data_IF_307438673069
#
_entry.id   IF_307438673069
#
_cell.length_a   1.000
_cell.length_b   1.000
_cell.length_c   1.000
_cell.angle_alpha   90.00
_cell.angle_beta   90.00
_cell.angle_gamma   90.00
#
_symmetry.space_group_name_H-M   'P 1'
#
loop_
_entity.id
_entity.type
_entity.pdbx_description
1 polymer ?
#
# COMPACT_ATOMS: atom_id res chain seq x y z
N UNK A 1 -3.32 8.46 21.37
CA UNK A 1 -2.21 8.60 20.23
C UNK A 1 -1.66 7.41 21.42
N UNK A 2 -0.72 6.28 20.58
CA UNK A 2 0.53 5.28 21.56
C UNK A 2 1.57 6.09 21.53
N UNK A 3 1.84 5.93 22.93
CA UNK A 3 3.04 7.00 22.63
C UNK A 3 4.71 6.62 22.53
N UNK A 4 4.43 5.68 21.84
CA UNK A 4 5.83 5.52 20.91
C UNK A 4 5.75 5.96 19.46
N UNK A 5 4.40 5.80 19.37
CA UNK A 5 3.99 6.78 17.94
C UNK A 5 4.09 7.97 17.55
N UNK A 6 3.97 8.69 19.17
CA UNK A 6 4.46 10.08 19.23
C UNK A 6 5.66 10.55 18.66
N UNK A 7 6.62 9.63 19.35
CA UNK A 7 7.96 9.43 19.43
C UNK A 7 8.70 9.13 17.82
N UNK A 8 8.15 8.01 17.66
CA UNK A 8 8.36 7.87 15.95
C UNK A 8 8.37 8.48 14.79
N UNK A 9 6.86 8.82 14.99
CA UNK A 9 6.40 9.61 13.60
C UNK A 9 6.90 11.10 13.34
N UNK A 10 7.11 12.11 14.40
CA UNK A 10 7.51 13.15 14.72
C UNK A 10 9.31 13.43 13.83
N UNK A 11 9.73 12.53 13.47
CA UNK A 11 10.59 12.54 12.43
C UNK A 11 10.78 10.98 11.53
N UNK A 12 9.86 10.16 11.56
CA UNK A 12 9.32 9.40 10.62
C UNK A 12 10.47 8.90 9.88
N UNK A 13 10.16 10.50 8.32
CA UNK A 13 10.58 10.44 7.07
C UNK A 13 12.43 10.14 7.24
N UNK A 14 12.34 11.67 7.99
CA UNK A 14 14.20 11.69 8.47
C UNK A 14 14.66 10.56 9.08
N UNK A 15 14.10 9.64 10.09
CA UNK A 15 14.42 8.39 10.31
C UNK A 15 14.53 7.38 9.27
N UNK A 16 13.34 7.00 9.21
CA UNK A 16 13.34 5.80 8.38
C UNK A 16 13.41 5.91 6.31
N UNK A 17 13.06 6.37 6.15
CA UNK A 17 13.10 6.91 4.78
C UNK A 17 14.18 7.90 3.99
N UNK A 18 14.93 8.81 5.19
CA UNK A 18 15.64 9.65 4.46
C UNK A 18 17.04 9.43 5.06
N UNK A 19 17.50 8.38 5.42
CA UNK A 19 18.60 7.91 6.41
C UNK A 19 19.88 8.00 5.23
N UNK A 20 20.08 7.98 3.77
CA UNK A 20 21.40 8.55 2.49
C UNK A 20 20.59 9.40 1.62
N UNK A 21 19.51 10.02 1.39
CA UNK A 21 18.76 10.24 -0.01
C UNK A 21 18.40 12.00 0.20
N UNK A 22 19.24 12.88 -0.58
CA UNK A 22 18.84 14.25 -0.52
C UNK A 22 18.28 14.45 -1.88
N UNK A 23 17.95 13.08 -2.97
CA UNK A 23 17.50 13.21 -4.48
C UNK A 23 15.98 12.52 -4.01
N UNK A 24 15.42 13.39 -3.57
CA UNK A 24 13.50 13.46 -3.66
C UNK A 24 13.01 12.90 -4.92
N UNK A 25 13.41 13.54 -6.08
CA UNK A 25 12.98 13.68 -7.55
C UNK A 25 13.33 12.11 -8.06
N UNK A 26 14.63 11.45 -7.60
CA UNK A 26 15.07 10.62 -8.23
C UNK A 26 14.40 9.16 -7.65
N UNK A 27 14.01 9.57 -5.96
CA UNK A 27 13.19 8.70 -5.65
C UNK A 27 11.94 8.74 -5.61
N UNK A 28 10.93 9.38 -6.01
CA UNK A 28 9.89 10.15 -6.48
C UNK A 28 9.57 9.30 -8.12
N UNK A 29 10.36 9.60 -8.86
CA UNK A 29 10.57 8.66 -9.94
C UNK A 29 10.81 7.49 -10.33
N UNK A 30 11.64 6.64 -9.11
CA UNK A 30 11.53 5.12 -8.98
C UNK A 30 10.43 4.83 -8.35
N UNK A 31 9.44 5.54 -7.67
CA UNK A 31 8.48 4.72 -7.09
C UNK A 31 7.48 5.17 -7.77
N UNK A 32 7.18 6.51 -8.73
CA UNK A 32 6.16 6.80 -9.73
C UNK A 32 6.27 5.61 -10.78
N UNK A 33 7.77 5.40 -11.12
CA UNK A 33 7.43 3.73 -12.42
C UNK A 33 7.34 2.64 -11.74
N UNK A 34 7.28 2.50 -10.37
CA UNK A 34 7.04 1.32 -9.94
C UNK A 34 5.29 1.16 -9.65
N UNK A 35 4.70 2.37 -9.01
CA UNK A 35 3.74 2.27 -8.73
C UNK A 35 3.00 2.13 -9.49
N UNK A 36 2.95 2.92 -10.69
CA UNK A 36 2.29 3.20 -12.21
C UNK A 36 2.01 1.88 -13.16
N UNK A 37 3.09 0.97 -12.62
CA UNK A 37 2.97 -0.31 -13.48
C UNK A 37 2.51 -1.45 -12.36
N UNK A 38 2.52 -1.34 -11.30
CA UNK A 38 1.61 -2.39 -10.08
C UNK A 38 0.30 -1.88 -9.64
N UNK A 39 -0.17 -0.39 -10.08
CA UNK A 39 -1.22 -0.23 -9.29
C UNK A 39 -2.60 0.40 -10.37
N UNK A 40 -1.84 1.20 -11.13
CA UNK A 40 -2.90 2.19 -12.25
C UNK A 40 -3.71 1.61 -13.14
N UNK A 41 -3.63 -0.03 -13.05
CA UNK A 41 -4.11 -0.60 -13.99
C UNK A 41 -5.30 -1.05 -13.15
N UNK A 42 -5.10 -0.82 -11.82
CA UNK A 42 -6.55 -1.51 -10.88
C UNK A 42 -7.43 -0.32 -10.98
N UNK A 43 -7.57 1.06 -11.39
CA UNK A 43 -8.15 2.37 -11.17
C UNK A 43 -9.20 1.96 -11.78
N UNK A 44 -10.40 2.73 -12.11
CA UNK A 44 -11.02 2.63 -13.31
C UNK A 44 -10.88 3.48 -13.82
N UNK A 45 -10.94 2.88 -15.28
CA UNK A 45 -10.95 4.04 -16.94
C UNK A 45 -11.53 5.39 -16.92
N UNK A 46 -12.59 5.63 -15.98
CA UNK A 46 -13.56 7.00 -16.05
C UNK A 46 -12.25 7.92 -14.95
N UNK A 47 -11.80 8.95 -15.78
CA UNK A 47 -10.57 10.02 -15.30
C UNK A 47 -10.55 10.95 -14.39
N UNK A 48 -12.39 11.28 -14.20
CA UNK A 48 -12.55 12.43 -13.35
C UNK A 48 -13.10 11.56 -12.55
N UNK A 49 -12.99 10.16 -11.52
CA UNK A 49 -13.44 9.32 -10.23
C UNK A 49 -12.51 10.34 -9.27
N UNK A 50 -12.77 10.59 -8.07
CA UNK A 50 -12.53 10.81 -7.52
C UNK A 50 -11.69 9.84 -6.55
N UNK A 51 -10.52 10.00 -6.30
CA UNK A 51 -9.42 9.30 -5.76
C UNK A 51 -8.43 10.31 -4.70
N UNK A 52 -8.47 9.13 -3.37
CA UNK A 52 -8.11 9.40 -2.19
C UNK A 52 -6.98 8.61 -2.11
N UNK A 53 -5.60 9.11 -1.33
CA UNK A 53 -4.38 8.19 -1.20
C UNK A 53 -4.48 8.83 0.65
N UNK A 54 -4.39 7.74 1.32
CA UNK A 54 -4.68 8.10 3.00
C UNK A 54 -3.04 7.40 3.21
N UNK A 55 -2.38 7.88 4.03
CA UNK A 55 -0.61 7.92 3.97
C UNK A 55 0.06 8.04 3.05
N UNK A 56 -0.54 9.06 2.04
CA UNK A 56 -0.08 9.01 0.97
C UNK A 56 1.89 9.58 0.67
N UNK A 57 2.59 9.85 1.91
CA UNK A 57 3.95 10.02 1.85
C UNK A 57 3.98 11.51 1.25
N UNK A 58 5.46 11.57 0.90
CA UNK A 58 5.93 12.71 -0.55
C UNK A 58 4.84 12.35 -1.66
N UNK A 59 3.86 11.76 -1.73
CA UNK A 59 3.02 11.46 -3.02
C UNK A 59 3.55 10.28 -4.10
N UNK A 60 3.84 9.47 -3.93
CA UNK A 60 4.77 8.35 -4.51
C UNK A 60 3.76 7.65 -4.92
N UNK A 61 2.14 7.49 -5.42
CA UNK A 61 0.81 7.00 -5.86
C UNK A 61 0.19 8.64 -6.42
N UNK A 62 0.28 9.29 -5.57
CA UNK A 62 -0.66 10.92 -6.14
C UNK A 62 0.00 10.60 -7.75
N UNK A 63 1.20 11.14 -7.71
CA UNK A 63 2.22 11.57 -9.29
C UNK A 63 1.54 10.51 -9.89
N UNK A 64 2.06 9.05 -9.89
CA UNK A 64 1.92 8.06 -11.38
C UNK A 64 0.24 8.65 -11.63
N UNK A 65 -0.79 8.46 -10.47
CA UNK A 65 -2.17 8.55 -10.98
C UNK A 65 -2.63 10.22 -11.74
N UNK A 66 -1.83 10.81 -11.45
CA UNK A 66 -1.96 12.57 -12.23
C UNK A 66 -1.27 12.37 -13.63
N UNK A 67 -0.20 11.41 -13.67
CA UNK A 67 0.39 11.21 -14.73
C UNK A 67 -0.49 10.00 -15.80
N UNK A 68 -1.05 9.37 -14.99
CA UNK A 68 -1.69 8.67 -15.89
C UNK A 68 -3.20 8.98 -16.55
N UNK A 69 -3.58 10.88 -16.10
CA UNK A 69 -4.79 11.79 -16.52
C UNK A 69 -5.59 11.88 -15.33
N UNK A 70 -5.55 10.71 -13.93
CA UNK A 70 -6.78 11.22 -13.16
C UNK A 70 -6.76 12.96 -12.74
N UNK A 71 -7.38 13.74 -13.04
CA UNK A 71 -7.90 15.43 -12.86
C UNK A 71 -7.72 15.51 -10.99
N UNK A 72 -8.75 14.24 -10.64
CA UNK A 72 -9.01 14.32 -8.91
C UNK A 72 -8.93 13.58 -7.98
N UNK A 73 -7.03 13.74 -7.27
CA UNK A 73 -6.64 12.70 -7.19
C UNK A 73 -5.96 14.25 -5.88
N UNK A 74 -6.62 13.55 -4.48
CA UNK A 74 -5.60 13.72 -3.24
C UNK A 74 -5.27 13.29 -2.42
N UNK A 75 -3.82 13.82 -2.03
CA UNK A 75 -3.42 12.85 -0.86
C UNK A 75 -3.27 13.42 0.38
N UNK A 76 -3.11 12.76 1.50
CA UNK A 76 -3.36 13.26 3.23
C UNK A 76 -2.25 12.07 3.64
N UNK A 77 -1.38 13.10 4.61
CA UNK A 77 -0.32 12.09 5.15
C UNK A 77 0.06 13.15 6.74
N UNK A 78 0.40 12.41 7.43
CA UNK A 78 0.21 13.08 8.85
C UNK A 78 1.62 13.85 8.89
N UNK A 79 2.21 13.16 8.48
CA UNK A 79 4.00 13.89 8.79
C UNK A 79 4.08 15.13 7.86
N UNK A 80 4.25 15.85 8.25
CA UNK A 80 4.44 17.32 7.61
C UNK A 80 5.73 17.58 6.58
N UNK A 81 6.67 16.90 7.38
CA UNK A 81 7.91 16.77 6.30
C UNK A 81 7.56 16.16 4.82
N UNK A 82 6.99 15.10 5.22
CA UNK A 82 6.39 14.31 3.56
C UNK A 82 5.89 15.55 2.59
N UNK A 83 4.78 16.43 3.34
CA UNK A 83 4.14 16.88 2.65
C UNK A 83 4.65 18.15 2.14
N UNK A 84 5.56 18.89 2.84
CA UNK A 84 6.74 19.99 2.47
C UNK A 84 7.56 19.39 1.49
N UNK A 85 8.12 17.80 1.29
CA UNK A 85 8.78 17.42 0.10
C UNK A 85 7.75 17.11 -0.82
N UNK A 86 6.15 16.95 -0.73
CA UNK A 86 5.78 16.70 -1.86
C UNK A 86 5.38 18.02 -2.61
N UNK A 87 5.01 19.24 -1.62
CA UNK A 87 5.00 20.62 -2.65
C UNK A 87 6.12 21.21 -3.34
N UNK A 88 7.35 20.80 -2.72
CA UNK A 88 8.87 20.95 -3.43
C UNK A 88 9.18 20.33 -4.75
N UNK A 89 8.15 19.14 -4.80
CA UNK A 89 8.05 18.40 -6.17
C UNK A 89 6.99 18.78 -6.89
N UNK A 90 6.59 19.75 -6.55
CA UNK A 90 5.14 20.34 -7.67
C UNK A 90 3.61 19.84 -7.20
N UNK A 91 3.65 18.97 -6.29
CA UNK A 91 2.27 18.15 -5.72
C UNK A 91 0.99 18.79 -4.64
N UNK A 92 1.02 19.96 -5.05
CA UNK A 92 -0.24 21.10 -4.10
C UNK A 92 -0.97 20.21 -3.93
N UNK A 93 -1.60 19.19 -4.29
CA UNK A 93 -2.60 18.58 -4.03
C UNK A 93 -2.38 17.18 -2.69
N UNK A 94 -1.17 17.76 -1.88
CA UNK A 94 -1.08 17.03 -0.91
C UNK A 94 -1.23 17.70 0.33
N UNK A 95 -1.72 16.94 1.03
CA UNK A 95 -2.15 17.46 2.34
C UNK A 95 -1.80 17.07 3.42
N UNK A 96 -1.21 18.26 4.42
CA UNK A 96 -1.20 17.63 5.88
C UNK A 96 -2.29 17.37 6.58
N UNK A 97 -2.87 16.22 6.97
CA UNK A 97 -4.04 16.13 7.84
C UNK A 97 -4.09 14.40 8.38
N UNK A 98 -4.34 14.19 9.50
CA UNK A 98 -4.44 12.49 10.02
C UNK A 98 -5.57 12.07 9.14
N UNK A 99 -6.10 10.83 8.95
CA UNK A 99 -6.92 9.75 8.21
C UNK A 99 -8.38 9.76 8.88
N UNK A 100 -7.99 9.89 10.50
CA UNK A 100 -9.38 10.65 11.21
C UNK A 100 -9.82 11.95 10.86
N UNK A 101 -9.47 13.21 10.70
CA UNK A 101 -10.03 14.14 10.36
C UNK A 101 -10.14 13.89 8.63
N UNK A 102 -9.75 12.94 7.58
CA UNK A 102 -10.24 12.96 6.23
C UNK A 102 -11.89 11.99 6.84
N UNK A 103 -11.70 11.24 7.63
CA UNK A 103 -13.13 10.65 7.46
C UNK A 103 -13.89 11.71 8.61
N UNK A 104 -13.53 12.54 9.62
CA UNK A 104 -14.41 12.88 10.18
C UNK A 104 -15.37 14.48 9.07
N UNK A 105 -14.83 14.24 7.86
CA UNK A 105 -15.26 15.17 6.85
C UNK A 105 -16.53 14.97 6.33
N UNK A 106 -16.88 13.14 6.25
CA UNK A 106 -17.63 12.66 5.79
C UNK A 106 -18.36 12.33 3.95
N UNK A 107 -16.86 12.90 3.62
CA UNK A 107 -17.08 13.03 2.23
C UNK A 107 -16.58 11.30 1.24
N UNK A 108 -17.48 11.21 0.06
CA UNK A 108 -17.45 10.43 -0.63
C UNK A 108 -16.73 10.18 -1.98
N UNK A 109 -16.16 9.50 -1.87
CA UNK A 109 -15.07 9.31 -3.08
C UNK A 109 -15.08 7.98 -3.80
N UNK A 110 -14.95 7.59 -5.03
CA UNK A 110 -14.83 6.42 -5.91
C UNK A 110 -13.71 5.69 -5.42
N UNK A 111 -12.41 6.00 -5.39
CA UNK A 111 -11.03 4.96 -5.00
C UNK A 111 -10.79 5.66 -3.32
N UNK A 112 -10.36 4.47 -2.64
CA UNK A 112 -9.63 5.08 -1.78
C UNK A 112 -8.32 4.10 -1.51
N UNK A 113 -6.79 4.82 -1.73
CA UNK A 113 -5.57 4.14 -1.66
C UNK A 113 -4.94 3.84 -0.86
N UNK A 114 -4.25 3.01 0.29
CA UNK A 114 -3.41 3.62 1.20
C UNK A 114 -2.10 1.99 1.12
N UNK A 115 -1.06 2.94 0.74
CA UNK A 115 -0.08 1.84 0.65
C UNK A 115 1.04 2.27 1.80
N UNK A 116 1.35 0.85 1.76
CA UNK A 116 2.00 0.59 3.39
C UNK A 116 1.91 1.29 4.41
N UNK A 117 0.57 1.11 5.02
CA UNK A 117 -0.44 1.83 6.17
C UNK A 117 -0.76 1.42 6.43
N UNK A 118 -1.32 0.06 6.92
CA UNK A 118 -2.21 -0.86 7.16
C UNK A 118 -1.65 -1.79 7.82
N UNK A 119 -0.66 -2.26 7.99
CA UNK A 119 0.10 -2.99 9.16
C UNK A 119 0.98 -2.03 10.32
N UNK A 120 0.72 -0.83 10.09
CA UNK A 120 0.50 0.55 11.21
C UNK A 120 -0.42 0.26 12.14
N UNK A 121 -1.48 -0.04 11.90
CA UNK A 121 -2.95 -0.08 12.91
C UNK A 121 -2.59 -1.32 13.80
N UNK A 122 -3.01 -0.93 14.77
CA UNK A 122 -3.45 -2.57 15.99
C UNK A 122 -4.65 -2.80 15.46
N UNK A 123 -5.25 -4.38 15.42
CA UNK A 123 -6.14 -4.78 15.21
C UNK A 123 -7.66 -4.46 15.44
N UNK A 124 -7.83 -3.02 16.31
CA UNK A 124 -9.22 -2.54 16.63
C UNK A 124 -8.93 -1.57 15.86
N UNK A 125 -7.83 -0.67 16.02
CA UNK A 125 -7.48 0.56 14.77
C UNK A 125 -8.13 0.06 13.15
N UNK A 126 -7.29 -0.97 12.71
CA UNK A 126 -7.55 -1.80 11.47
C UNK A 126 -9.30 -1.86 11.11
N UNK A 127 -9.55 -2.70 12.14
CA UNK A 127 -11.18 -2.52 11.61
C UNK A 127 -12.32 -1.50 11.57
N UNK A 128 -11.64 -0.24 12.14
CA UNK A 128 -12.22 0.57 12.45
C UNK A 128 -11.99 1.77 11.11
N UNK A 129 -10.84 1.53 10.74
CA UNK A 129 -10.05 2.53 9.71
C UNK A 129 -11.00 1.65 8.16
N UNK A 130 -10.89 0.04 8.60
CA UNK A 130 -11.65 -0.08 6.77
C UNK A 130 -12.93 -0.06 7.18
N UNK A 131 -13.61 0.17 8.11
CA UNK A 131 -15.39 0.03 8.36
C UNK A 131 -15.63 1.75 7.78
N UNK A 132 -14.32 2.93 8.24
CA UNK A 132 -14.42 4.09 7.89
C UNK A 132 -14.36 4.20 6.41
N UNK A 133 -13.43 3.76 5.75
CA UNK A 133 -13.33 3.25 4.41
C UNK A 133 -14.60 2.71 3.39
N UNK A 134 -14.98 1.89 3.82
CA UNK A 134 -16.28 1.28 3.16
C UNK A 134 -17.25 2.45 3.68
N UNK A 135 -17.56 3.07 4.08
CA UNK A 135 -18.29 4.27 4.48
C UNK A 135 -17.90 5.40 3.78
N UNK A 136 -16.57 5.35 3.51
CA UNK A 136 -16.62 6.53 3.03
C UNK A 136 -16.58 6.13 0.93
N UNK A 137 -16.60 5.32 0.70
CA UNK A 137 -16.97 4.82 -0.29
C UNK A 137 -18.13 5.16 -1.16
N UNK A 138 -18.14 5.83 -2.36
CA UNK A 138 -19.19 6.02 -3.26
C UNK A 138 -19.76 3.65 -3.32
N UNK A 139 -21.19 3.76 -3.99
CA UNK A 139 -21.70 2.56 -4.25
C UNK A 139 -20.73 2.58 -5.24
N UNK A 140 -20.42 0.92 -5.56
CA UNK A 140 -19.20 0.58 -6.58
C UNK A 140 -17.78 1.17 -6.45
N UNK A 141 -17.87 1.92 -5.37
CA UNK A 141 -16.33 2.54 -5.15
C UNK A 141 -15.09 1.05 -4.33
N UNK A 142 -13.90 1.18 -4.76
CA UNK A 142 -13.08 0.57 -4.14
C UNK A 142 -11.97 0.65 -3.02
N UNK A 143 -11.69 0.50 -2.59
CA UNK A 143 -10.02 0.05 -1.93
C UNK A 143 -8.96 -0.28 -2.43
N UNK A 144 -8.16 0.21 -2.49
CA UNK A 144 -6.76 -0.47 -3.25
C UNK A 144 -5.71 -0.28 -1.83
N UNK A 145 -5.38 -1.40 -1.21
CA UNK A 145 -4.14 -1.34 -0.37
C UNK A 145 -3.12 -2.45 -0.80
N UNK A 146 -1.54 -1.60 -0.05
CA UNK A 146 -0.80 -2.63 -0.22
C UNK A 146 -0.04 -2.97 1.52
N UNK A 147 0.69 -4.11 1.29
CA UNK A 147 1.06 -3.93 2.82
C UNK A 147 2.54 -5.28 2.56
N UNK A 148 2.94 -5.34 3.62
CA UNK A 148 4.07 -6.20 3.52
C UNK A 148 3.44 -7.90 3.62
N UNK A 149 3.78 -9.16 3.41
CA UNK A 149 3.27 -10.01 3.26
C UNK A 149 4.11 -11.38 3.56
N UNK A 150 2.95 -11.38 4.69
CA UNK A 150 3.89 -13.00 5.74
C UNK A 150 4.21 -14.10 5.28
N UNK A 151 3.73 -14.48 4.11
CA UNK A 151 3.97 -15.54 3.29
C UNK A 151 5.29 -15.78 2.18
N UNK A 152 5.87 -15.01 1.99
CA UNK A 152 6.34 -13.90 1.27
C UNK A 152 8.34 -14.83 1.90
N UNK A 153 9.38 -14.78 1.15
CA UNK A 153 10.79 -14.98 1.86
C UNK A 153 11.09 -14.05 2.43
N UNK A 154 11.79 -14.07 3.84
CA UNK A 154 12.43 -12.90 4.57
C UNK A 154 11.51 -12.23 5.41
N UNK A 155 10.02 -12.67 5.16
CA UNK A 155 8.95 -11.69 5.80
C UNK A 155 9.59 -10.91 7.51
N UNK A 156 10.69 -11.21 7.85
CA UNK A 156 10.82 -11.11 8.94
C UNK A 156 11.92 -9.39 8.96
N UNK A 157 12.09 -9.54 7.64
CA UNK A 157 12.63 -7.89 7.25
C UNK A 157 12.26 -7.00 7.47
N UNK A 158 10.79 -7.33 6.30
CA UNK A 158 9.87 -6.09 6.22
C UNK A 158 8.73 -6.07 7.47
N UNK A 159 8.28 -7.22 8.27
CA UNK A 159 8.05 -7.40 9.26
C UNK A 159 7.93 -6.45 10.83
N UNK A 160 9.44 -6.60 10.75
CA UNK A 160 10.35 -6.52 12.24
C UNK A 160 11.52 -5.21 11.72
N UNK A 161 11.46 -4.93 10.47
CA UNK A 161 12.78 -3.67 9.70
C UNK A 161 11.56 -2.59 10.46
N UNK A 162 10.82 -1.69 10.80
CA UNK A 162 9.83 -1.04 11.12
C UNK A 162 8.98 -1.73 12.78
N UNK A 163 9.41 -0.75 13.44
CA UNK A 163 9.02 -0.65 15.21
C UNK A 163 7.69 -0.70 15.22
N UNK A 164 7.22 0.55 14.32
CA UNK A 164 5.81 0.62 14.32
C UNK A 164 4.76 -0.11 13.59
N UNK A 165 5.19 -0.86 12.94
CA UNK A 165 3.90 -2.15 12.58
C UNK A 165 3.71 -3.13 13.53
N UNK A 166 2.10 -3.15 13.75
CA UNK A 166 1.50 -3.79 14.65
C UNK A 166 0.45 -4.96 14.28
N UNK A 167 0.17 -4.90 12.86
CA UNK A 167 -0.33 -6.05 12.17
C UNK A 167 0.71 -6.70 10.76
N UNK A 168 0.42 -8.50 10.36
CA UNK A 168 1.13 -8.79 10.24
C UNK A 168 0.38 -9.12 9.40
N UNK A 169 -0.01 -9.21 7.84
CA UNK A 169 -1.18 -10.31 7.36
C UNK A 169 -0.24 -10.74 6.32
N UNK A 170 -1.02 -12.05 6.14
CA UNK A 170 -1.08 -12.56 4.26
C UNK A 170 -2.65 -13.22 3.73
N UNK A 171 -1.93 -13.48 2.66
CA UNK A 171 -3.50 -13.45 2.07
C UNK A 171 -5.05 -14.35 2.52
N UNK A 172 -4.81 -15.16 3.46
CA UNK A 172 -6.06 -15.25 4.32
C UNK A 172 -6.49 -14.15 5.33
N UNK A 173 -5.36 -13.56 5.91
CA UNK A 173 -6.06 -13.04 7.21
C UNK A 173 -6.38 -11.69 6.43
N UNK A 174 -6.23 -11.37 5.45
CA UNK A 174 -6.15 -9.75 4.75
C UNK A 174 -7.81 -10.56 3.86
N UNK A 175 -8.09 -11.45 3.56
CA UNK A 175 -9.71 -11.54 3.31
C UNK A 175 -10.45 -12.13 4.51
N UNK A 176 -10.00 -12.55 5.39
CA UNK A 176 -10.77 -12.81 6.57
C UNK A 176 -11.13 -11.21 7.34
N UNK A 177 -10.34 -10.13 7.22
CA UNK A 177 -10.65 -8.91 8.14
C UNK A 177 -11.46 -7.84 6.69
N UNK A 178 -11.19 -8.06 5.53
CA UNK A 178 -11.82 -7.36 4.83
C UNK A 178 -13.44 -8.35 4.86
N UNK A 179 -13.69 -9.33 4.67
CA UNK A 179 -14.51 -9.99 4.60
C UNK A 179 -15.53 -9.57 5.99
N UNK A 180 -14.93 -9.29 7.05
CA UNK A 180 -15.77 -9.49 8.16
C UNK A 180 -16.43 -7.93 8.67
N UNK A 181 -15.34 -6.96 8.02
CA UNK A 181 -16.03 -5.55 7.40
C UNK A 181 -16.86 -5.20 6.54
N UNK A 182 -17.47 -6.86 5.77
CA UNK A 182 -18.35 -6.49 4.74
C UNK A 182 -18.25 -5.85 3.22
N UNK A 183 -16.71 -6.07 2.82
CA UNK A 183 -16.81 -5.35 1.22
C UNK A 183 -17.29 -6.41 0.59
N UNK A 184 -18.74 -6.31 -0.74
CA UNK A 184 -18.88 -7.45 -1.19
C UNK A 184 -17.98 -8.09 -2.07
N UNK A 185 -16.42 -7.43 -2.59
CA UNK A 185 -16.00 -8.35 -3.70
C UNK A 185 -14.56 -7.99 -2.73
N UNK A 186 -13.39 -8.72 -2.54
CA UNK A 186 -11.99 -8.81 -2.19
C UNK A 186 -11.32 -9.11 -3.29
N UNK A 187 -10.05 -8.88 -3.85
CA UNK A 187 -9.03 -9.50 -4.36
C UNK A 187 -7.96 -9.79 -4.11
N UNK A 188 -6.98 -10.50 -4.00
CA UNK A 188 -5.85 -10.36 -3.09
C UNK A 188 -4.76 -11.13 -4.53
N UNK A 189 -4.12 -10.14 -4.39
CA UNK A 189 -2.93 -10.48 -5.52
C UNK A 189 -1.24 -9.89 -4.95
N UNK A 190 -0.32 -10.87 -5.48
CA UNK A 190 1.21 -10.13 -5.52
C UNK A 190 1.41 -9.10 -5.71
N UNK A 191 2.32 -8.59 -4.99
CA UNK A 191 2.80 -7.27 -5.43
C UNK A 191 3.02 -7.64 -6.68
N UNK A 192 4.16 -6.36 -7.81
CA UNK A 192 5.31 -6.43 -8.74
C UNK A 192 6.49 -6.56 -8.29
N UNK A 193 6.28 -7.65 -8.78
CA UNK A 193 8.44 -8.06 -8.81
C UNK A 193 8.84 -7.52 -10.37
N UNK A 194 9.25 -6.75 -9.98
CA UNK A 194 10.58 -6.31 -11.25
C UNK A 194 11.87 -5.89 -11.43
N UNK A 195 12.50 -5.78 -12.26
CA UNK A 195 13.91 -5.29 -12.28
C UNK A 195 13.69 -4.44 -14.03
N UNK A 196 14.80 -3.27 -13.62
CA UNK A 196 14.35 -2.40 -15.01
C UNK A 196 15.62 -2.60 -16.08
N UNK A 197 16.70 -3.54 -15.54
CA UNK A 197 17.06 -4.05 -16.10
C UNK A 197 17.18 -5.43 -17.21
N UNK A 198 17.20 -5.81 -18.24
CA UNK A 198 16.37 -6.84 -19.16
C UNK A 198 17.38 -8.04 -18.34
N UNK A 199 18.84 -8.21 -18.45
CA UNK A 199 19.06 -9.77 -17.60
C UNK A 199 19.20 -9.71 -16.29
N UNK A 200 19.20 -8.56 -15.71
CA UNK A 200 18.74 -8.93 -13.86
C UNK A 200 17.31 -9.18 -13.66
N UNK A 201 16.53 -9.00 -14.82
CA UNK A 201 15.27 -9.53 -15.00
C UNK A 201 14.64 -10.94 -15.40
N UNK A 202 15.55 -11.24 -16.29
CA UNK A 202 15.73 -12.57 -17.16
C UNK A 202 16.13 -13.55 -15.69
N UNK A 203 17.16 -13.27 -15.06
CA UNK A 203 17.69 -14.08 -14.05
C UNK A 203 16.89 -13.71 -12.65
N UNK A 204 15.85 -12.85 -12.60
CA UNK A 204 14.80 -13.13 -11.32
C UNK A 204 13.80 -13.83 -12.07
N UNK A 205 13.35 -13.80 -12.91
CA UNK A 205 12.51 -14.78 -13.05
C UNK A 205 12.31 -15.96 -13.01
N UNK A 206 13.60 -16.57 -13.81
CA UNK A 206 14.10 -17.77 -13.25
C UNK A 206 14.46 -18.55 -12.24
N UNK A 207 15.18 -17.44 -10.84
CA UNK A 207 14.94 -18.05 -9.44
C UNK A 207 13.97 -18.02 -8.79
N UNK A 208 12.75 -16.76 -8.85
CA UNK A 208 11.60 -16.35 -8.58
C UNK A 208 10.71 -18.15 -9.16
N UNK A 209 10.85 -18.01 -10.38
CA UNK A 209 9.81 -19.27 -10.66
C UNK A 209 10.71 -20.62 -9.58
N UNK A 210 11.58 -21.37 -9.80
CA UNK A 210 12.14 -21.98 -9.39
C UNK A 210 12.30 -21.93 -7.74
N UNK A 211 12.02 -20.61 -6.83
CA UNK A 211 11.89 -20.56 -5.28
C UNK A 211 9.93 -21.23 -5.23
N UNK A 212 9.44 -20.35 -5.83
CA UNK A 212 7.88 -20.93 -5.84
C UNK A 212 7.55 -22.13 -6.06
N UNK A 213 8.38 -22.89 -7.05
CA UNK A 213 8.58 -24.49 -7.42
C UNK A 213 8.80 -25.12 -6.24
N UNK A 214 10.14 -24.76 -5.68
CA UNK A 214 10.40 -25.37 -4.11
C UNK A 214 8.97 -25.21 -3.27
N UNK A 215 8.63 -23.86 -2.96
CA UNK A 215 7.72 -23.56 -1.78
C UNK A 215 6.19 -24.70 -1.98
N UNK A 216 5.79 -24.67 -3.48
CA UNK A 216 4.74 -25.94 -3.43
C UNK A 216 5.16 -27.23 -3.16
N UNK A 217 6.51 -27.46 -3.67
CA UNK A 217 6.38 -29.02 -3.08
C UNK A 217 6.47 -28.91 -1.62
N UNK A 218 7.48 -28.16 -0.87
CA UNK A 218 7.37 -27.89 0.89
C UNK A 218 5.53 -28.03 1.17
N UNK A 219 4.89 -26.99 0.74
CA UNK A 219 3.47 -26.97 1.09
C UNK A 219 2.65 -28.58 0.82
N UNK A 220 2.94 -29.43 -0.26
CA UNK A 220 2.82 -30.58 -0.86
C UNK A 220 3.18 -31.40 0.04
N UNK A 221 4.42 -31.42 0.47
CA UNK A 221 4.82 -32.70 1.62
C UNK A 221 4.06 -32.31 2.75
N UNK A 222 3.95 -31.25 3.21
CA UNK A 222 3.18 -30.59 4.51
C UNK A 222 1.76 -30.93 4.58
N UNK A 223 1.42 -31.51 3.38
CA UNK A 223 0.05 -31.76 3.36
C UNK A 223 -0.98 -30.43 3.56
N UNK A 224 -0.66 -29.43 2.98
CA UNK A 224 -0.96 -28.05 2.71
C UNK A 224 -1.21 -27.86 1.59
N UNK A 225 -2.11 -26.83 1.12
CA UNK A 225 -2.55 -26.31 -0.38
C UNK A 225 -1.72 -24.80 -0.47
N UNK A 226 -1.26 -24.83 -1.90
CA UNK A 226 -1.01 -23.80 -1.72
C UNK A 226 -1.49 -22.98 -2.85
N UNK A 227 -3.10 -22.97 -2.95
CA UNK A 227 -3.97 -22.17 -4.02
C UNK A 227 -4.13 -20.64 -3.09
N UNK A 228 -4.14 -20.49 -1.91
CA UNK A 228 -4.65 -19.44 -1.28
C UNK A 228 -2.96 -18.79 -0.74
N UNK A 229 -2.21 -19.19 -0.84
CA UNK A 229 -0.40 -18.40 -1.03
C UNK A 229 -0.12 -18.21 -2.26
N UNK A 230 0.15 -16.73 -1.50
CA UNK A 230 0.79 -15.32 -2.67
C UNK A 230 2.46 -15.41 -2.17
N UNK A 231 3.20 -15.29 -3.01
CA UNK A 231 4.35 -16.19 -2.56
C UNK A 231 5.36 -14.34 -2.37
N UNK A 232 4.62 -13.44 -3.16
CA UNK A 232 5.24 -11.95 -3.54
C UNK A 232 5.78 -11.37 -2.08
N UNK A 233 6.67 -10.50 -2.14
CA UNK A 233 6.70 -10.04 -0.86
C UNK A 233 5.72 -9.35 -0.32
N UNK A 234 4.86 -8.32 -1.01
CA UNK A 234 4.01 -7.55 -0.86
C UNK A 234 2.49 -7.82 -1.23
N UNK A 235 1.63 -7.63 -0.62
CA UNK A 235 0.04 -8.25 -0.97
C UNK A 235 -0.63 -6.46 -1.52
N UNK A 236 -1.34 -6.35 -2.50
CA UNK A 236 -2.04 -6.03 -3.36
C UNK A 236 -3.42 -6.31 -2.90
N UNK A 237 -4.25 -5.39 -2.34
CA UNK A 237 -5.64 -5.81 -1.99
C UNK A 237 -6.65 -5.20 -2.42
N UNK A 238 -7.55 -5.39 -3.05
CA UNK A 238 -8.93 -4.61 -4.10
C UNK A 238 -9.87 -4.91 -3.58
N UNK A 239 -10.43 -4.05 -2.54
CA UNK A 239 -11.86 -4.10 -2.22
C UNK A 239 -13.05 -3.65 -2.21
N UNK A 240 -14.36 -4.17 -2.92
CA UNK A 240 -15.41 -3.04 -3.22
C UNK A 240 -16.17 -3.15 -2.56
N UNK A 241 -17.21 -1.82 -2.71
CA UNK A 241 -18.97 -2.21 -2.41
C UNK A 241 -19.24 -2.65 -3.20
#
# INVERSE_FOLDING_TARGET
>A
MLKYRDTIYNNYFTNQVNKQARDYEGMLAEQTSHNSAELIHLLPSNKDVRIVDLGCGFGTFVKPAMNAGYSNVVGYDISQEQVDVAHTLGMDNVHHSSIEEFFAKGEKVDVIVGLDIIEHFTKDELIDFLLNVKKSLNPGGKAIFRTPNMDAPQTSVYAYGDISHEVFLNKSSALQVTSAVGFGKVEVYGGLLRNTKPLKEAIRKIGWWKYKTFKKIVLFCTARTWHNVVFEPNLVIVASC
#
